data_IF_215952467977
#
_entry.id   IF_215952467977
#
_cell.length_a   1.000
_cell.length_b   1.000
_cell.length_c   1.000
_cell.angle_alpha   90.00
_cell.angle_beta   90.00
_cell.angle_gamma   90.00
#
_symmetry.space_group_name_H-M   'P 1'
#
loop_
_entity.id
_entity.type
_entity.pdbx_description
1 polymer ?
#
# COMPACT_ATOMS: atom_id res chain seq x y z
N UNK A 1 46.61 41.24 -8.71
CA UNK A 1 45.42 40.41 -9.30
C UNK A 1 44.87 39.45 -9.14
N UNK A 2 44.37 39.11 -7.41
CA UNK A 2 44.33 37.73 -6.82
C UNK A 2 42.64 37.51 -6.47
N UNK A 3 41.72 38.25 -6.47
CA UNK A 3 40.18 38.46 -5.72
C UNK A 3 39.59 38.44 -6.65
N UNK A 4 39.46 38.44 -8.06
CA UNK A 4 38.28 37.81 -9.04
C UNK A 4 38.36 36.46 -8.56
N UNK A 5 39.16 35.74 -8.62
CA UNK A 5 38.75 33.84 -8.25
C UNK A 5 38.08 33.81 -7.63
N UNK A 6 38.49 34.31 -6.04
CA UNK A 6 38.21 33.69 -4.49
C UNK A 6 36.43 34.38 -5.10
N UNK A 7 35.96 35.34 -5.13
CA UNK A 7 34.71 35.60 -5.53
C UNK A 7 33.99 34.89 -6.35
N UNK A 8 34.16 33.67 -7.29
CA UNK A 8 33.45 33.12 -8.33
C UNK A 8 33.54 32.12 -7.53
N UNK A 9 34.70 31.30 -6.93
CA UNK A 9 34.20 30.04 -6.25
C UNK A 9 33.37 30.59 -4.97
N UNK A 10 33.16 31.52 -4.52
CA UNK A 10 32.23 31.38 -3.23
C UNK A 10 31.04 31.42 -3.89
N UNK A 11 30.75 31.90 -5.06
CA UNK A 11 29.16 32.26 -6.09
C UNK A 11 28.93 30.46 -6.13
N UNK A 12 29.65 30.32 -6.77
CA UNK A 12 29.59 28.73 -7.02
C UNK A 12 29.38 27.75 -6.16
N UNK A 13 29.75 27.67 -4.68
CA UNK A 13 29.35 27.45 -3.06
C UNK A 13 28.37 27.50 -2.88
N UNK A 14 27.89 28.79 -2.98
CA UNK A 14 26.50 29.17 -2.68
C UNK A 14 25.15 28.78 -3.22
N UNK A 15 25.42 28.89 -5.00
CA UNK A 15 24.74 28.17 -5.81
C UNK A 15 24.39 26.67 -5.43
N UNK A 16 25.57 26.10 -5.05
CA UNK A 16 25.13 24.62 -4.98
C UNK A 16 24.27 24.06 -3.67
N UNK A 17 24.86 25.16 -2.47
CA UNK A 17 23.80 25.03 -1.43
C UNK A 17 22.37 25.52 -1.17
N UNK A 18 22.59 26.38 -2.13
CA UNK A 18 20.80 26.77 -2.32
C UNK A 18 20.49 25.34 -3.39
N UNK A 19 20.95 25.09 -3.96
CA UNK A 19 20.18 23.97 -4.71
C UNK A 19 20.12 22.71 -3.94
N UNK A 20 20.73 22.38 -2.86
CA UNK A 20 20.93 20.81 -2.24
C UNK A 20 19.81 21.55 -1.35
N UNK A 21 19.22 22.45 -0.77
CA UNK A 21 18.25 23.59 0.12
C UNK A 21 17.09 23.06 -0.24
N UNK A 22 17.04 23.10 -1.89
CA UNK A 22 15.64 23.40 -2.84
C UNK A 22 15.14 21.83 -3.11
N UNK A 23 16.21 20.65 -3.22
CA UNK A 23 16.15 19.20 -3.11
C UNK A 23 15.59 19.05 -1.85
N UNK A 24 16.27 19.10 -0.43
CA UNK A 24 16.01 19.48 0.56
C UNK A 24 14.33 18.96 0.45
N UNK A 25 14.14 20.56 0.43
CA UNK A 25 12.77 21.22 1.19
C UNK A 25 11.76 20.31 -0.42
N UNK A 26 11.92 19.83 -1.08
CA UNK A 26 11.21 19.33 -2.00
C UNK A 26 10.61 17.56 -1.60
N UNK A 27 12.30 16.89 -1.37
CA UNK A 27 12.20 15.80 -0.46
C UNK A 27 10.82 15.67 0.54
N UNK A 28 10.97 16.63 1.53
CA UNK A 28 10.29 16.90 2.65
C UNK A 28 9.14 17.20 2.38
N UNK A 29 7.92 17.72 1.36
CA UNK A 29 7.24 17.98 0.87
C UNK A 29 6.07 17.36 0.58
N UNK A 30 7.26 16.27 -0.34
CA UNK A 30 6.68 15.30 -1.08
C UNK A 30 6.74 13.97 -1.11
N UNK A 31 7.57 13.65 -0.53
CA UNK A 31 8.14 12.17 0.28
C UNK A 31 7.78 11.73 1.49
N UNK A 32 7.59 12.78 2.51
CA UNK A 32 7.56 12.69 3.90
C UNK A 32 6.11 11.90 4.27
N UNK A 33 5.82 10.50 4.84
CA UNK A 33 5.00 10.32 5.20
C UNK A 33 4.74 10.19 6.78
N UNK A 34 4.03 11.04 7.53
CA UNK A 34 3.84 10.53 9.07
C UNK A 34 3.68 9.22 9.19
N UNK A 35 4.24 8.62 10.21
CA UNK A 35 4.19 7.24 10.47
C UNK A 35 2.92 7.43 11.58
N UNK A 36 1.89 6.79 11.64
CA UNK A 36 0.61 6.30 12.53
C UNK A 36 0.96 5.47 13.81
N UNK A 37 1.20 5.43 15.00
CA UNK A 37 0.86 4.89 16.14
C UNK A 37 -0.29 3.91 16.25
N UNK A 38 -1.22 4.43 15.95
CA UNK A 38 -2.80 3.39 16.05
C UNK A 38 -3.07 4.25 14.96
N UNK A 39 -4.59 3.26 15.23
CA UNK A 39 -5.51 3.06 13.74
C UNK A 39 -6.18 4.36 13.94
N UNK A 40 -6.87 5.20 14.58
CA UNK A 40 -7.23 6.37 14.93
C UNK A 40 -6.49 7.43 14.00
N UNK A 41 -5.44 7.44 13.99
CA UNK A 41 -4.52 8.70 13.25
C UNK A 41 -4.36 8.08 11.87
N UNK A 42 -4.27 6.69 11.30
CA UNK A 42 -4.58 6.89 10.02
C UNK A 42 -6.08 7.36 9.44
N UNK A 43 -7.27 6.47 10.22
CA UNK A 43 -8.35 6.85 9.62
C UNK A 43 -8.90 8.82 9.31
N UNK A 44 -8.08 9.05 10.33
CA UNK A 44 -7.97 10.91 10.67
C UNK A 44 -7.83 11.12 9.32
N UNK A 45 -5.93 10.53 8.79
CA UNK A 45 -5.48 10.78 7.76
C UNK A 45 -6.61 10.30 6.60
N UNK A 46 -7.05 9.08 6.71
CA UNK A 46 -7.99 9.09 5.41
C UNK A 46 -9.36 10.17 5.40
N UNK A 47 -9.94 10.55 6.23
CA UNK A 47 -10.89 11.48 6.16
C UNK A 47 -9.96 12.94 5.98
N UNK A 48 -9.34 12.85 5.60
CA UNK A 48 -8.70 14.46 5.32
C UNK A 48 -7.62 13.95 4.09
N UNK A 49 -7.48 12.89 3.49
CA UNK A 49 -6.38 12.35 2.56
C UNK A 49 -4.99 12.88 2.95
N UNK A 50 -4.74 13.04 3.93
CA UNK A 50 -3.44 13.11 4.75
C UNK A 50 -2.27 12.38 4.52
N UNK A 51 -1.18 12.76 3.93
CA UNK A 51 -0.32 11.37 3.99
C UNK A 51 0.35 11.03 5.53
N UNK A 52 0.11 9.89 5.45
CA UNK A 52 0.06 9.25 6.26
C UNK A 52 0.42 7.91 6.08
N UNK A 53 1.41 7.17 6.64
CA UNK A 53 1.70 5.54 6.84
C UNK A 53 1.05 4.97 8.46
N UNK A 54 0.53 3.64 8.08
CA UNK A 54 0.31 2.74 9.07
C UNK A 54 0.57 1.05 9.30
N UNK A 55 1.05 0.68 10.05
CA UNK A 55 1.22 -0.79 10.27
C UNK A 55 0.17 -1.47 11.06
N UNK A 56 -0.93 -2.25 10.35
CA UNK A 56 -1.52 -3.27 10.99
C UNK A 56 -0.96 -4.55 10.62
N UNK A 57 -0.61 -4.92 12.37
CA UNK A 57 -0.16 -6.36 12.79
C UNK A 57 -1.46 -7.12 12.98
N UNK A 58 -2.01 -8.44 12.60
CA UNK A 58 -2.78 -9.36 12.93
C UNK A 58 -2.11 -10.32 13.61
N UNK A 59 -3.02 -10.92 13.94
CA UNK A 59 -2.67 -12.49 14.14
C UNK A 59 -1.98 -13.52 13.01
N UNK A 60 -2.31 -13.24 11.77
CA UNK A 60 -1.84 -13.91 10.20
C UNK A 60 -0.99 -13.32 9.60
N UNK A 61 -0.75 -12.03 9.80
CA UNK A 61 0.08 -10.99 8.92
C UNK A 61 -0.12 -9.77 9.28
N UNK A 62 0.91 -9.10 8.85
CA UNK A 62 1.50 -7.60 8.76
C UNK A 62 1.33 -6.64 7.75
N UNK A 63 0.56 -5.34 7.22
CA UNK A 63 0.24 -5.09 6.44
C UNK A 63 0.83 -3.23 6.80
N UNK A 64 0.77 -2.95 5.54
CA UNK A 64 1.60 -1.40 5.49
C UNK A 64 0.38 -0.93 4.80
N UNK A 65 -0.56 0.04 5.34
CA UNK A 65 -1.23 1.24 4.44
C UNK A 65 -0.33 2.09 4.60
N UNK A 66 -0.49 3.11 3.17
CA UNK A 66 0.23 4.56 3.06
C UNK A 66 -1.11 5.25 2.22
N UNK A 67 -1.69 6.69 2.91
CA UNK A 67 -1.90 6.99 2.45
C UNK A 67 -1.33 8.44 1.39
N UNK A 68 -1.42 8.33 0.09
CA UNK A 68 -0.84 9.17 -1.12
C UNK A 68 -1.38 10.55 -1.11
N UNK A 69 -2.53 10.31 -0.88
CA UNK A 69 -2.83 11.94 -1.09
C UNK A 69 -4.51 11.62 -1.54
N UNK A 70 -4.91 13.14 -2.25
CA UNK A 70 -6.08 13.07 -2.78
C UNK A 70 -6.33 12.35 -3.72
N UNK A 71 -7.67 11.72 -4.10
CA UNK A 71 -7.81 11.05 -5.91
C UNK A 71 -8.65 12.15 -6.52
N UNK A 72 -9.90 12.24 -5.76
CA UNK A 72 -10.62 13.29 -6.45
C UNK A 72 -10.97 14.19 -5.02
N UNK A 73 -12.54 14.40 -4.83
CA UNK A 73 -13.01 15.57 -3.91
C UNK A 73 -13.43 14.73 -2.67
N UNK A 74 -13.67 13.79 -2.75
CA UNK A 74 -14.34 12.76 -1.87
C UNK A 74 -13.69 11.23 -1.00
N UNK A 75 -12.42 11.10 -2.27
CA UNK A 75 -12.00 10.12 -2.29
C UNK A 75 -10.20 10.54 -1.94
N UNK A 76 -9.79 9.26 -1.47
CA UNK A 76 -8.30 9.46 -1.46
C UNK A 76 -7.65 7.68 -2.32
N UNK A 77 -6.05 8.21 -2.18
CA UNK A 77 -5.37 7.17 -2.78
C UNK A 77 -5.04 6.83 -1.96
N UNK A 78 -4.53 5.61 -1.51
CA UNK A 78 -4.35 4.46 -0.28
C UNK A 78 -3.45 3.17 -0.80
N UNK A 79 -2.59 3.55 -0.81
CA UNK A 79 -1.36 2.43 -1.24
C UNK A 79 -1.15 0.72 0.21
N UNK A 80 -1.77 -0.44 -0.37
CA UNK A 80 -1.76 -0.91 0.69
C UNK A 80 -0.41 -2.09 0.57
N UNK A 81 0.09 -2.61 1.45
CA UNK A 81 1.29 -3.48 0.92
C UNK A 81 0.81 -4.66 2.35
N UNK A 82 1.40 -5.89 1.40
CA UNK A 82 1.25 -7.30 2.71
C UNK A 82 2.63 -7.51 2.88
N UNK A 83 2.90 -7.05 3.94
CA UNK A 83 4.98 -6.86 4.31
C UNK A 83 5.47 -8.24 4.79
N UNK A 84 4.47 -9.02 5.81
CA UNK A 84 4.76 -10.47 6.15
C UNK A 84 3.16 -11.46 6.45
N UNK A 85 3.28 -12.31 6.32
CA UNK A 85 2.65 -13.52 6.65
C UNK A 85 3.15 -13.94 7.77
N UNK A 86 2.50 -13.85 8.88
CA UNK A 86 3.13 -14.70 10.21
C UNK A 86 2.19 -16.61 10.52
N UNK A 87 0.90 -16.70 9.57
CA UNK A 87 0.51 -18.13 9.79
C UNK A 87 -0.19 -17.97 7.89
N UNK A 88 -0.29 -19.11 7.72
CA UNK A 88 -1.24 -18.82 6.07
C UNK A 88 -0.53 -20.21 5.71
N UNK A 89 -1.00 -19.95 4.24
CA UNK A 89 -0.77 -21.37 3.12
C UNK A 89 0.53 -20.78 2.10
N UNK A 90 1.69 -22.00 1.37
CA UNK A 90 2.42 -21.46 1.10
C UNK A 90 1.96 -20.52 -0.08
N UNK A 91 0.57 -20.52 -0.92
CA UNK A 91 0.38 -19.67 -1.80
C UNK A 91 0.22 -18.43 -1.62
N UNK A 92 -0.20 -18.21 -0.17
CA UNK A 92 -0.54 -16.69 0.16
C UNK A 92 1.44 -15.88 0.13
N UNK A 93 2.24 -16.65 0.55
CA UNK A 93 3.77 -16.17 1.11
C UNK A 93 4.44 -15.39 -0.31
N UNK A 94 3.62 -16.09 -1.35
CA UNK A 94 4.13 -15.82 -2.90
C UNK A 94 3.49 -14.28 -2.62
N UNK A 95 2.67 -13.75 -1.73
CA UNK A 95 2.23 -12.03 -1.59
C UNK A 95 2.86 -10.63 -0.68
N UNK A 96 3.69 -11.93 -0.77
CA UNK A 96 4.73 -11.27 0.37
C UNK A 96 5.62 -10.05 0.09
N UNK A 97 5.34 -8.69 0.79
CA UNK A 97 6.46 -7.70 -0.53
C UNK A 97 5.36 -7.70 -1.60
N UNK A 98 4.26 -7.89 -2.09
CA UNK A 98 3.38 -7.18 -3.28
C UNK A 98 2.56 -5.92 -2.53
N UNK A 99 2.54 -4.90 -3.29
CA UNK A 99 1.58 -3.77 -3.19
C UNK A 99 0.49 -3.46 -4.02
N UNK A 100 -0.43 -2.57 -3.63
CA UNK A 100 -1.84 -2.32 -4.15
C UNK A 100 -2.06 -0.69 -4.03
N UNK A 101 -2.67 -0.46 -5.11
CA UNK A 101 -3.27 1.33 -4.99
C UNK A 101 -4.66 0.60 -4.96
N UNK A 102 -5.24 1.30 -3.79
CA UNK A 102 -6.83 1.60 -3.53
C UNK A 102 -7.35 2.81 -3.77
N UNK A 103 -8.61 3.20 -4.00
CA UNK A 103 -9.27 4.39 -4.13
C UNK A 103 -10.30 3.91 -3.03
N UNK A 104 -10.15 5.17 -1.84
CA UNK A 104 -10.82 4.57 -0.65
C UNK A 104 -11.48 6.51 -0.23
N UNK A 105 -13.09 6.10 -0.10
CA UNK A 105 -13.72 7.31 0.37
C UNK A 105 -13.38 7.53 1.52
N UNK A 106 -13.49 9.24 1.71
CA UNK A 106 -13.63 9.85 3.42
C UNK A 106 -14.27 9.04 4.21
N UNK A 107 -14.04 9.19 5.57
CA UNK A 107 -15.12 8.83 6.48
C UNK A 107 -15.07 7.12 5.81
N UNK A 108 -14.65 6.43 5.27
CA UNK A 108 -14.60 5.44 5.40
C UNK A 108 -13.80 4.48 6.42
N UNK A 109 -14.27 3.59 7.39
CA UNK A 109 -13.66 3.03 8.33
C UNK A 109 -13.47 1.42 8.42
N UNK A 110 -13.74 1.02 6.51
CA UNK A 110 -13.09 -0.38 6.14
C UNK A 110 -11.53 -0.37 5.56
N UNK A 111 -10.71 -1.30 5.97
CA UNK A 111 -10.17 -1.64 4.90
C UNK A 111 -9.95 -2.07 3.54
N UNK A 112 -9.08 -1.79 2.42
CA UNK A 112 -9.35 -1.79 1.60
C UNK A 112 -9.11 -3.69 1.26
N UNK A 113 -8.14 -4.09 1.55
CA UNK A 113 -7.75 -5.95 1.92
C UNK A 113 -9.67 -6.22 1.45
N UNK A 114 -10.47 -5.61 2.58
CA UNK A 114 -11.92 -6.34 2.17
C UNK A 114 -12.44 -6.40 1.43
N UNK A 115 -12.28 -5.15 0.30
CA UNK A 115 -13.31 -4.84 -0.77
C UNK A 115 -11.77 -4.85 -1.60
N UNK A 116 -11.85 -5.20 -2.40
CA UNK A 116 -11.04 -5.65 -3.64
C UNK A 116 -11.03 -4.68 -5.08
N UNK A 117 -12.25 -4.43 -5.08
CA UNK A 117 -13.07 -3.21 -6.40
C UNK A 117 -12.48 -2.16 -6.71
N UNK A 118 -11.87 -1.43 -5.51
CA UNK A 118 -11.49 0.25 -5.44
C UNK A 118 -10.16 -0.13 -5.80
N UNK A 119 -9.39 -1.51 -5.89
CA UNK A 119 -7.72 -1.65 -5.78
C UNK A 119 -7.65 -1.80 -6.99
N UNK A 120 -6.13 -1.79 -7.45
CA UNK A 120 -5.18 -1.84 -8.50
C UNK A 120 -3.73 -2.53 -7.86
N UNK A 121 -3.26 -3.27 -8.47
CA UNK A 121 -1.81 -3.88 -8.51
C UNK A 121 -1.69 -5.69 -8.28
N UNK A 122 -0.34 -5.32 -8.12
CA UNK A 122 0.31 -6.89 -7.64
C UNK A 122 -0.13 -7.74 -6.89
N UNK A 123 -0.20 -7.24 -5.97
CA UNK A 123 -1.29 -7.64 -4.50
C UNK A 123 -2.72 -8.19 -4.93
N UNK A 124 -3.40 -7.28 -5.69
CA UNK A 124 -4.94 -7.35 -5.73
C UNK A 124 -4.65 -8.95 -7.15
N UNK A 125 -4.13 -8.73 -7.89
CA UNK A 125 -4.09 -9.96 -8.57
C UNK A 125 -4.03 -11.18 -8.30
N UNK A 126 -2.60 -11.01 -7.04
CA UNK A 126 -2.16 -12.68 -6.46
C UNK A 126 -3.58 -12.95 -5.45
N UNK A 127 -3.78 -12.13 -4.67
CA UNK A 127 -5.15 -12.73 -4.13
C UNK A 127 -6.31 -12.94 -4.64
N UNK A 128 -6.82 -12.36 -6.43
CA UNK A 128 -7.77 -13.12 -6.81
C UNK A 128 -7.19 -14.05 -7.78
N UNK A 129 -6.19 -14.86 -7.86
CA UNK A 129 -5.26 -15.84 -8.21
C UNK A 129 -5.60 -17.11 -7.30
N UNK A 130 -5.45 -16.89 -6.45
CA UNK A 130 -5.88 -17.54 -5.21
C UNK A 130 -7.08 -17.90 -4.61
N UNK A 131 -7.68 -17.16 -4.50
CA UNK A 131 -9.36 -17.04 -4.30
C UNK A 131 -10.14 -18.13 -5.50
N UNK A 132 -9.32 -17.32 -6.83
CA UNK A 132 -10.21 -18.72 -8.32
C UNK A 132 -9.83 -20.03 -8.04
N UNK A 133 -8.34 -20.26 -7.75
CA UNK A 133 -7.59 -21.74 -7.21
C UNK A 133 -8.45 -22.45 -6.48
N UNK A 134 -9.05 -21.55 -5.16
CA UNK A 134 -9.32 -22.11 -4.06
C UNK A 134 -11.28 -22.27 -4.20
N UNK A 135 -11.58 -21.24 -5.12
CA UNK A 135 -13.13 -21.36 -5.43
C UNK A 135 -12.87 -23.37 -6.30
N UNK A 136 -11.79 -23.16 -7.57
CA UNK A 136 -11.98 -24.24 -8.27
C UNK A 136 -11.74 -25.42 -7.76
N UNK A 137 -11.22 -26.16 -6.75
CA UNK A 137 -10.66 -27.07 -5.95
C UNK A 137 -11.80 -27.26 -5.09
N UNK A 138 -12.56 -25.96 -4.37
CA UNK A 138 -13.83 -26.56 -3.91
C UNK A 138 -14.94 -27.02 -4.78
N UNK A 139 -14.83 -26.36 -5.63
CA UNK A 139 -15.99 -26.97 -6.78
C UNK A 139 -15.81 -28.37 -6.97
N UNK A 140 -14.30 -28.66 -7.31
CA UNK A 140 -13.98 -30.16 -7.89
C UNK A 140 -14.35 -31.30 -6.73
N UNK A 141 -14.16 -30.83 -5.68
CA UNK A 141 -14.47 -31.74 -4.13
C UNK A 141 -15.55 -31.98 -4.25
N UNK A 142 -16.78 -31.03 -4.16
CA UNK A 142 -18.47 -31.20 -4.13
C UNK A 142 -18.82 -31.72 -4.82
N UNK A 143 -18.21 -31.39 -6.55
CA UNK A 143 -18.68 -32.35 -7.42
C UNK A 143 -18.16 -34.19 -7.58
N UNK A 144 -17.24 -34.59 -7.11
CA UNK A 144 -16.70 -35.73 -7.06
C UNK A 144 -18.37 -36.27 -5.96
N UNK A 145 -18.00 -35.51 -4.51
CA UNK A 145 -19.32 -36.64 -3.53
C UNK A 145 -20.42 -36.23 -3.80
N UNK A 146 -21.23 -35.69 -5.06
CA UNK A 146 -22.34 -35.69 -5.68
C UNK A 146 -22.42 -36.96 -6.33
N UNK A 147 -21.24 -37.37 -7.16
CA UNK A 147 -21.52 -38.66 -8.33
C UNK A 147 -21.49 -40.02 -7.09
N UNK A 148 -21.04 -39.91 -6.03
CA UNK A 148 -21.22 -41.12 -5.02
C UNK A 148 -22.88 -41.40 -4.41
N UNK A 149 -23.17 -40.10 -4.54
CA UNK A 149 -25.13 -40.34 -3.89
C UNK A 149 -25.76 -41.29 -5.44
N UNK A 150 -25.62 -40.51 -6.71
CA UNK A 150 -26.24 -41.13 -7.60
C UNK A 150 -25.67 -42.09 -8.14
N UNK A 151 -25.05 -43.39 -7.55
CA UNK A 151 -24.30 -44.64 -7.96
C UNK A 151 -25.19 -45.58 -7.17
N UNK A 152 -25.81 -44.73 -6.41
CA UNK A 152 -27.01 -46.30 -5.29
C UNK A 152 -28.45 -46.45 -5.48
N UNK A 153 -28.89 -45.56 -6.16
CA UNK A 153 -30.07 -45.80 -7.00
C UNK A 153 -30.30 -46.78 -8.24
#
# INVERSE_FOLDING_TARGET
MKKRGLISVKIIIIAVIVVAIIVAAGYFLFVYTKLCGDEECFFSGVDNCKRVSFYKEDSQSVWLYSVKGTHDKTSCDVSVGLVKIKQGTVELEKLQGREMNCIVDRGSRTYPEQTLSGCNGMLKEGMQEIIIQRMHNYILQNIGEVKQGFSGI
#
